data_IF_791792173540
#
_entry.id   IF_791792173540
#
_cell.length_a   1.000
_cell.length_b   1.000
_cell.length_c   1.000
_cell.angle_alpha   90.00
_cell.angle_beta   90.00
_cell.angle_gamma   90.00
#
_symmetry.space_group_name_H-M   'P 1'
#
loop_
_entity.id
_entity.type
_entity.pdbx_description
1 polymer ?
#
# COMPACT_ATOMS: atom_id res chain seq x y z
N UNK A 1 -1.38 -5.37 -2.63
CA UNK A 1 -1.18 -6.75 -1.20
C UNK A 1 0.40 -6.05 -1.12
N UNK A 2 0.82 -6.48 0.48
CA UNK A 2 1.93 -6.57 0.22
C UNK A 2 2.19 -7.96 0.29
N UNK A 3 3.39 -8.63 -0.06
CA UNK A 3 3.47 -9.90 0.00
C UNK A 3 4.69 -9.94 0.73
N UNK A 4 5.67 -9.26 1.32
CA UNK A 4 6.77 -9.86 2.14
C UNK A 4 6.72 -7.73 2.28
N UNK A 5 7.52 -7.94 3.93
CA UNK A 5 7.52 -6.56 4.46
C UNK A 5 6.38 -6.24 5.25
N UNK A 6 6.69 -4.74 5.60
CA UNK A 6 5.54 -3.42 6.32
C UNK A 6 5.41 -2.54 4.73
N UNK A 7 4.11 -1.82 5.34
CA UNK A 7 4.22 -0.41 4.12
C UNK A 7 3.12 0.47 4.86
N UNK A 8 3.16 1.74 4.96
CA UNK A 8 2.67 2.68 5.08
C UNK A 8 1.87 3.75 4.27
N UNK A 9 0.88 3.58 3.24
CA UNK A 9 0.07 3.97 2.39
C UNK A 9 -0.28 6.35 3.29
N UNK A 10 -0.04 6.85 2.21
CA UNK A 10 -1.14 8.21 2.78
C UNK A 10 -1.55 8.52 1.20
N UNK A 11 -2.76 8.92 1.74
CA UNK A 11 -3.71 9.07 0.86
C UNK A 11 -3.94 10.81 0.15
N UNK A 12 -4.47 11.46 -0.21
CA UNK A 12 -4.54 13.14 -0.52
C UNK A 12 -5.20 13.80 1.01
N UNK A 13 -6.48 12.60 1.18
CA UNK A 13 -6.77 13.11 2.36
C UNK A 13 -6.13 13.25 3.91
N UNK A 14 -4.66 13.03 3.77
CA UNK A 14 -4.24 13.22 4.94
C UNK A 14 -4.07 11.60 5.55
N UNK A 15 -5.06 10.99 5.38
CA UNK A 15 -5.31 9.50 5.88
C UNK A 15 -4.06 9.29 5.51
N UNK A 16 -4.02 7.82 6.57
CA UNK A 16 -3.13 6.80 6.90
C UNK A 16 -3.27 5.67 6.57
N UNK A 17 -3.11 4.65 5.66
CA UNK A 17 -3.34 2.74 6.14
C UNK A 17 -1.71 2.12 6.31
N UNK A 18 -1.73 1.24 7.31
CA UNK A 18 -0.71 0.43 7.37
C UNK A 18 -1.13 -0.91 6.98
N UNK A 19 0.23 -1.85 5.99
CA UNK A 19 -0.35 -2.87 5.74
C UNK A 19 1.02 -3.57 6.04
N UNK A 20 0.44 -4.74 6.61
CA UNK A 20 1.53 -5.94 6.82
C UNK A 20 1.37 -7.06 5.93
N UNK A 21 2.27 -7.76 5.53
CA UNK A 21 2.14 -8.64 4.98
C UNK A 21 0.45 -9.57 4.91
N UNK A 22 0.30 -10.16 3.80
CA UNK A 22 -1.08 -10.21 3.51
C UNK A 22 -2.15 -9.33 2.80
N UNK A 23 -1.86 -8.42 4.09
CA UNK A 23 -3.03 -7.00 3.97
C UNK A 23 -2.75 -6.66 2.57
N UNK A 24 -3.95 -6.20 1.93
CA UNK A 24 -4.19 -5.74 0.70
C UNK A 24 -5.30 -4.06 1.04
N UNK A 25 -5.25 -3.14 -0.01
CA UNK A 25 -6.51 -2.24 0.27
C UNK A 25 -6.60 -1.83 -1.14
N UNK A 26 -7.85 -2.03 -1.68
CA UNK A 26 -8.60 -1.57 -3.02
C UNK A 26 -8.79 0.34 -2.64
N UNK A 27 -7.34 0.74 -4.10
CA UNK A 27 -7.59 1.71 -4.27
C UNK A 27 -8.30 2.58 -5.13
N UNK A 28 -9.73 2.98 -4.93
CA UNK A 28 -10.35 3.51 -6.66
C UNK A 28 -9.75 4.25 -7.42
N UNK A 29 -10.29 4.37 -8.47
CA UNK A 29 -9.34 4.98 -9.84
C UNK A 29 -9.66 6.43 -9.52
N UNK A 30 -8.38 7.04 -9.81
CA UNK A 30 -8.01 8.53 -9.92
C UNK A 30 -8.07 8.82 -8.75
N UNK A 31 -7.85 8.23 -7.15
CA UNK A 31 -7.41 8.29 -6.09
C UNK A 31 -6.01 8.44 -5.81
N UNK A 32 -5.16 9.34 -5.44
CA UNK A 32 -3.39 10.02 -5.71
C UNK A 32 -3.56 9.17 -3.66
N UNK A 33 -2.49 8.47 -3.89
CA UNK A 33 -1.77 7.82 -2.95
C UNK A 33 -0.03 7.71 -3.35
N UNK A 34 0.35 7.44 -2.11
CA UNK A 34 2.04 7.37 -1.65
C UNK A 34 3.05 6.92 -0.92
N UNK A 35 3.10 5.55 -0.99
CA UNK A 35 3.98 5.04 0.04
C UNK A 35 5.11 5.98 0.63
N UNK A 36 4.80 6.47 2.03
CA UNK A 36 5.41 6.96 3.88
C UNK A 36 6.31 6.17 3.70
N UNK A 37 6.21 4.94 4.22
CA UNK A 37 6.92 4.29 5.16
C UNK A 37 7.36 2.64 4.45
N UNK A 38 8.45 1.94 4.53
CA UNK A 38 8.36 0.60 4.19
C UNK A 38 9.59 -0.15 5.55
N UNK A 39 9.10 -1.40 5.50
CA UNK A 39 10.08 -2.12 6.55
C UNK A 39 11.50 -1.58 6.70
N UNK A 40 11.88 -0.76 7.48
CA UNK A 40 13.49 -0.71 7.31
C UNK A 40 14.83 -1.63 7.51
N UNK A 41 14.02 -3.00 8.05
CA UNK A 41 14.76 -4.05 8.06
C UNK A 41 14.70 -4.80 7.03
N UNK A 42 14.06 -5.21 5.76
CA UNK A 42 13.75 -5.79 4.79
C UNK A 42 13.18 -5.04 3.50
N UNK A 43 13.25 -5.86 2.59
CA UNK A 43 12.59 -5.55 1.38
C UNK A 43 10.89 -5.82 1.73
N UNK A 44 10.33 -4.41 1.29
CA UNK A 44 8.65 -4.60 1.41
C UNK A 44 8.12 -5.04 -0.40
N UNK A 45 7.67 -6.22 -0.52
CA UNK A 45 7.41 -6.53 -1.74
C UNK A 45 5.86 -6.77 -1.98
N UNK A 46 6.07 -6.24 -3.32
CA UNK A 46 4.09 -5.49 -3.53
C UNK A 46 3.58 -6.39 -4.22
N UNK A 47 2.26 -6.82 -4.63
CA UNK A 47 1.65 -7.17 -5.54
C UNK A 47 0.55 -6.38 -6.31
N UNK A 48 0.30 -5.46 -7.40
CA UNK A 48 -0.48 -4.54 -7.36
C UNK A 48 -1.14 -5.15 -8.84
N UNK A 49 -2.83 -5.35 -8.65
CA UNK A 49 -3.39 -5.81 -9.59
C UNK A 49 -4.34 -4.68 -9.95
N UNK A 50 -4.26 -4.31 -11.22
CA UNK A 50 -5.70 -3.62 -11.85
C UNK A 50 -6.64 -4.23 -12.33
N UNK A 51 -7.38 -3.88 -12.04
CA UNK A 51 -8.64 -4.79 -12.67
C UNK A 51 -10.12 -3.50 -13.12
N UNK A 52 -10.86 -3.92 -13.57
CA UNK A 52 -11.77 -2.43 -13.92
C UNK A 52 -13.08 -3.12 -12.95
N UNK A 53 -13.53 -1.77 -12.55
CA UNK A 53 -14.75 -2.16 -11.60
C UNK A 53 -16.27 -2.20 -12.35
#
# INVERSE_FOLDING_TARGET
>A
MVVEGKATLEFEDGSKRELSTGDYINIPAHVKHKVVQTDPNQITIWLAIFYKS
#
